data_IF_444022288011
#
_entry.id   IF_444022288011
#
_cell.length_a   1.000
_cell.length_b   1.000
_cell.length_c   1.000
_cell.angle_alpha   90.00
_cell.angle_beta   90.00
_cell.angle_gamma   90.00
#
_symmetry.space_group_name_H-M   'P 1'
#
loop_
_entity.id
_entity.type
_entity.pdbx_description
1 polymer ?
#
# COMPACT_ATOMS: atom_id res chain seq x y z
N UNK A 1 -15.64 -12.71 0.42
CA UNK A 1 -16.11 -12.54 1.41
C UNK A 1 -17.18 -10.57 2.37
N UNK A 2 -17.97 -10.83 3.25
CA UNK A 2 -18.71 -9.96 3.84
C UNK A 2 -18.04 -8.77 4.32
N UNK A 3 -17.35 -7.96 4.00
CA UNK A 3 -15.99 -6.67 4.60
C UNK A 3 -16.54 -5.65 4.88
N UNK A 4 -17.27 -5.35 5.77
CA UNK A 4 -17.29 -3.55 6.01
C UNK A 4 -16.87 -2.77 5.25
N UNK A 5 -17.49 -1.46 5.47
CA UNK A 5 -16.58 -0.40 4.88
C UNK A 5 -15.44 -0.09 5.87
N UNK A 6 -15.60 0.24 7.46
CA UNK A 6 -14.75 0.45 8.36
C UNK A 6 -13.82 -0.73 7.92
N UNK A 7 -13.67 -1.97 8.32
CA UNK A 7 -12.92 -3.09 7.35
C UNK A 7 -12.06 -2.84 6.46
N UNK A 8 -12.11 -2.19 5.18
CA UNK A 8 -12.09 -1.50 4.00
C UNK A 8 -11.08 -0.52 4.74
N UNK A 9 -11.43 0.49 5.32
CA UNK A 9 -10.33 1.41 5.56
C UNK A 9 -9.29 1.28 6.56
N UNK A 10 -10.10 0.17 7.93
CA UNK A 10 -8.79 -0.11 8.30
C UNK A 10 -7.69 -0.75 7.41
N UNK A 11 -7.64 -1.71 6.45
CA UNK A 11 -6.48 -2.30 6.11
C UNK A 11 -6.11 -1.58 4.93
N UNK A 12 -6.59 -0.47 4.50
CA UNK A 12 -5.75 0.86 3.64
C UNK A 12 -4.94 0.84 4.32
N UNK A 13 -5.25 1.89 5.78
CA UNK A 13 -4.86 2.74 6.42
C UNK A 13 -3.21 1.51 6.98
N UNK A 14 -3.41 0.61 7.10
CA UNK A 14 -2.69 -0.65 7.26
C UNK A 14 -1.76 -0.82 6.28
N UNK A 15 -2.18 -0.82 5.26
CA UNK A 15 -1.55 -1.32 3.77
C UNK A 15 -0.63 0.36 3.71
N UNK A 16 -1.12 1.34 4.29
CA UNK A 16 0.02 2.66 3.82
C UNK A 16 0.95 2.74 5.30
N UNK A 17 0.46 2.08 6.63
CA UNK A 17 1.76 1.46 7.23
C UNK A 17 2.96 1.13 7.13
N UNK A 18 2.55 0.00 6.28
CA UNK A 18 3.52 -1.47 6.22
C UNK A 18 4.26 -0.90 4.73
N UNK A 19 3.75 0.28 3.91
CA UNK A 19 4.06 0.56 2.52
C UNK A 19 5.30 1.57 3.28
N UNK A 20 4.60 2.56 4.21
CA UNK A 20 5.94 3.80 4.72
C UNK A 20 7.00 2.74 5.34
N UNK A 21 6.19 1.84 5.93
CA UNK A 21 7.72 1.45 6.38
C UNK A 21 8.92 0.34 5.69
N UNK A 22 7.77 -0.67 4.28
CA UNK A 22 9.17 -0.96 3.06
C UNK A 22 10.26 0.78 2.60
N UNK A 23 9.01 1.46 2.21
CA UNK A 23 10.03 2.97 1.76
C UNK A 23 11.53 3.17 2.38
N UNK A 24 10.92 2.98 4.24
CA UNK A 24 12.02 4.24 4.96
C UNK A 24 13.12 2.24 4.85
N UNK A 25 12.60 1.40 4.86
CA UNK A 25 14.05 0.43 4.87
C UNK A 25 14.84 0.77 3.38
N UNK A 26 13.90 0.77 2.18
CA UNK A 26 14.23 1.33 1.21
C UNK A 26 15.69 2.61 1.51
N UNK A 27 15.24 3.10 1.48
CA UNK A 27 15.49 4.70 1.68
C UNK A 27 17.13 4.80 2.18
N UNK A 28 17.11 3.78 3.57
CA UNK A 28 18.14 3.83 4.44
C UNK A 28 19.06 2.44 3.94
N UNK A 29 18.86 1.99 2.83
CA UNK A 29 19.51 0.54 2.21
C UNK A 29 20.14 1.19 1.01
N UNK A 30 19.42 2.11 0.47
CA UNK A 30 19.76 3.16 -0.75
C UNK A 30 20.95 4.10 -0.50
N UNK A 31 20.71 4.77 0.95
CA UNK A 31 21.88 5.56 1.62
C UNK A 31 23.06 5.12 2.12
N UNK A 32 23.09 3.60 2.75
CA UNK A 32 24.20 3.13 3.15
C UNK A 32 25.13 2.59 1.73
N UNK A 33 24.24 2.44 0.97
CA UNK A 33 24.98 1.75 -0.20
C UNK A 33 25.06 2.61 -1.68
N UNK A 34 26.45 3.41 -1.38
CA UNK A 34 26.57 4.31 -2.57
C UNK A 34 26.31 3.29 -4.26
N UNK A 35 26.72 2.24 -4.00
CA UNK A 35 27.21 1.63 -5.03
C UNK A 35 25.94 0.61 -5.96
N UNK A 36 25.07 0.05 -4.72
CA UNK A 36 23.76 -0.36 -5.54
C UNK A 36 22.63 0.14 -6.04
N UNK A 37 22.46 0.21 -7.68
CA UNK A 37 21.50 0.84 -8.42
C UNK A 37 20.07 -0.43 -8.06
N UNK A 38 19.34 -0.05 -7.55
CA UNK A 38 18.01 -1.27 -7.79
C UNK A 38 17.36 -0.79 -8.65
N UNK A 39 16.82 -2.20 -9.57
CA UNK A 39 16.02 -1.72 -9.90
C UNK A 39 14.31 -1.43 -9.77
N UNK A 40 13.89 -0.40 -9.71
CA UNK A 40 12.76 0.72 -8.72
C UNK A 40 11.64 -0.21 -9.28
N UNK A 41 11.58 -0.96 -10.45
CA UNK A 41 10.00 -1.75 -10.79
C UNK A 41 10.07 -3.05 -9.33
N UNK A 42 10.94 -3.48 -9.82
CA UNK A 42 11.53 -5.23 -8.71
C UNK A 42 11.46 -4.63 -7.57
N UNK A 43 11.52 -3.37 -6.50
CA UNK A 43 11.59 -2.84 -5.70
C UNK A 43 9.93 -2.82 -5.46
N UNK A 44 9.35 -2.03 -6.26
CA UNK A 44 7.92 -1.80 -5.98
C UNK A 44 6.89 -2.84 -6.14
N UNK A 45 7.35 -3.78 -7.02
CA UNK A 45 6.70 -5.00 -6.89
C UNK A 45 7.00 -6.09 -5.94
N UNK A 46 8.29 -5.98 -5.36
CA UNK A 46 8.64 -6.32 -3.80
C UNK A 46 7.62 -5.99 -2.84
N UNK A 47 7.42 -4.38 -2.53
CA UNK A 47 6.81 -4.09 -1.75
C UNK A 47 5.12 -4.03 -1.76
N UNK A 48 4.58 -4.53 -2.37
CA UNK A 48 3.02 -4.95 -3.03
C UNK A 48 2.61 -6.26 -2.89
N UNK A 49 3.95 -6.78 -3.48
CA UNK A 49 3.44 -8.13 -2.35
C UNK A 49 4.24 -8.28 -1.04
N UNK A 50 4.85 -7.67 -0.06
CA UNK A 50 5.15 -7.87 1.05
C UNK A 50 4.08 -7.51 1.73
N UNK A 51 3.67 -5.79 1.70
CA UNK A 51 2.14 -5.60 2.08
C UNK A 51 1.08 -6.39 1.95
N UNK A 52 0.86 -6.82 0.44
CA UNK A 52 -0.31 -7.68 0.04
C UNK A 52 -0.59 -9.11 1.72
N UNK A 53 0.84 -9.52 1.56
CA UNK A 53 0.76 -10.76 2.26
C UNK A 53 0.75 -10.33 3.95
N UNK A 54 0.95 -8.84 4.60
CA UNK A 54 0.87 -8.48 5.16
C UNK A 54 -0.61 -8.56 6.06
N UNK A 55 -1.08 -7.58 5.17
CA UNK A 55 -2.96 -7.84 4.98
C UNK A 55 -3.64 -8.99 5.12
N UNK A 56 -3.66 -9.90 4.60
CA UNK A 56 -4.13 -10.96 4.11
C UNK A 56 -3.51 -11.71 5.85
N UNK A 57 -2.12 -11.75 6.32
CA UNK A 57 -1.90 -12.40 7.73
C UNK A 57 -2.86 -11.28 8.72
N UNK A 58 -2.96 -10.14 8.93
CA UNK A 58 -3.35 -9.15 9.91
C UNK A 58 -5.14 -9.68 9.89
N UNK A 59 -5.65 -9.57 8.37
CA UNK A 59 -6.90 -9.29 8.74
C UNK A 59 -7.59 -10.42 7.66
N UNK A 60 -6.89 -11.50 7.15
CA UNK A 60 -7.59 -12.93 6.62
C UNK A 60 -8.50 -12.20 5.21
N UNK A 61 -7.49 -11.05 4.63
CA UNK A 61 -8.54 -10.65 3.27
C UNK A 61 -7.41 -10.87 2.01
N UNK A 62 -7.68 -11.62 0.85
CA UNK A 62 -6.80 -11.80 -0.40
C UNK A 62 -6.86 -10.12 -0.65
N UNK A 63 -6.01 -10.29 -1.74
CA UNK A 63 -6.37 -8.93 -3.00
C UNK A 63 -7.40 -8.64 -3.41
N UNK A 64 -8.25 -9.90 -3.70
CA UNK A 64 -9.36 -9.99 -4.41
C UNK A 64 -10.59 -9.59 -3.70
N UNK A 65 -10.74 -9.94 -2.26
CA UNK A 65 -11.31 -9.25 -0.89
C UNK A 65 -11.47 -8.12 -0.90
N UNK A 66 -10.23 -7.51 -1.05
CA UNK A 66 -9.65 -6.12 -1.01
C UNK A 66 -10.53 -5.32 -2.14
N UNK A 67 -10.14 -5.95 -3.61
CA UNK A 67 -10.58 -5.57 -4.74
C UNK A 67 -12.16 -5.30 -4.62
N UNK A 68 -12.79 -6.77 -4.58
CA UNK A 68 -14.44 -6.70 -4.76
C UNK A 68 -14.94 -5.88 -3.49
N UNK A 69 -14.41 -5.81 -2.46
CA UNK A 69 -14.99 -4.92 -1.39
C UNK A 69 -15.15 -3.00 -1.58
N UNK A 70 -13.96 -2.60 -2.24
CA UNK A 70 -13.77 -1.74 -2.57
C UNK A 70 -14.77 -1.13 -3.77
N UNK A 71 -14.84 -2.06 -4.57
CA UNK A 71 -16.01 -2.18 -5.60
C UNK A 71 -17.47 -2.48 -5.28
N UNK A 72 -17.75 -3.09 -4.30
CA UNK A 72 -19.07 -3.09 -3.71
C UNK A 72 -19.16 -2.03 -2.75
N UNK A 73 -18.54 -1.21 -1.92
CA UNK A 73 -18.72 0.25 -1.32
C UNK A 73 -18.32 1.04 -1.98
N UNK A 74 -18.23 1.11 -3.27
CA UNK A 74 -17.71 2.58 -4.01
C UNK A 74 -18.28 3.81 -3.42
N UNK A 75 -19.40 3.89 -3.68
CA UNK A 75 -20.03 5.04 -3.15
C UNK A 75 -19.52 5.86 -1.87
N UNK A 76 -19.87 4.75 -0.81
CA UNK A 76 -19.27 5.50 0.12
C UNK A 76 -17.97 5.46 0.56
N UNK A 77 -16.96 4.84 0.18
CA UNK A 77 -15.80 5.13 0.20
C UNK A 77 -15.24 6.42 -0.64
N UNK A 78 -16.03 6.76 -2.11
CA UNK A 78 -15.67 7.95 -2.37
C UNK A 78 -15.94 9.16 -1.78
N UNK A 79 -17.04 9.37 -0.83
CA UNK A 79 -17.53 10.08 -0.05
C UNK A 79 -16.56 10.40 1.42
N UNK A 80 -15.55 8.99 1.67
CA UNK A 80 -14.83 9.02 2.46
C UNK A 80 -13.72 9.56 2.72
N UNK A 81 -13.36 10.97 3.66
CA UNK A 81 -11.86 11.16 3.09
C UNK A 81 -11.04 10.65 3.89
N UNK A 82 -11.07 9.98 4.80
CA UNK A 82 -10.20 9.30 5.50
C UNK A 82 -9.21 7.51 4.24
N UNK A 83 -10.47 7.44 3.60
CA UNK A 83 -10.33 6.40 2.52
C UNK A 83 -9.31 7.27 1.28
N UNK A 84 -9.72 8.63 1.05
CA UNK A 84 -9.18 9.12 0.04
C UNK A 84 -8.09 9.64 0.10
N UNK A 85 -7.82 10.28 1.57
CA UNK A 85 -6.49 10.54 1.91
C UNK A 85 -5.05 9.30 1.91
N UNK A 86 -5.96 8.20 2.73
CA UNK A 86 -5.23 7.15 2.56
C UNK A 86 -4.29 6.42 1.31
N UNK A 87 -5.60 6.58 0.09
CA UNK A 87 -5.09 5.85 -1.06
C UNK A 87 -4.31 7.03 -1.48
N UNK A 88 -4.22 8.33 -1.48
CA UNK A 88 -3.70 9.49 -2.15
C UNK A 88 -1.77 9.80 -1.47
N UNK A 89 -2.14 8.90 -0.07
CA UNK A 89 -0.27 8.74 0.05
C UNK A 89 0.07 7.48 0.16
N UNK A 90 -0.72 6.27 -0.09
CA UNK A 90 -0.12 5.29 -0.64
C UNK A 90 0.40 5.26 -2.20
N UNK A 91 -0.32 6.19 -3.33
CA UNK A 91 -0.16 6.63 -4.19
C UNK A 91 1.35 7.26 -4.48
N UNK A 92 1.54 8.09 -3.37
CA UNK A 92 2.53 9.21 -3.20
C UNK A 92 3.71 8.16 -2.67
N UNK A 93 3.57 7.19 -2.13
CA UNK A 93 4.83 6.22 -1.48
C UNK A 93 5.39 5.54 -2.62
N UNK A 94 4.59 4.81 -3.17
CA UNK A 94 4.38 4.27 -4.27
C UNK A 94 4.94 4.63 -5.47
N UNK A 95 4.61 6.07 -5.82
CA UNK A 95 5.66 6.75 -6.49
C UNK A 95 7.73 6.82 -6.51
N UNK A 96 7.28 7.21 -5.06
CA UNK A 96 8.78 7.05 -4.52
C UNK A 96 9.74 5.82 -4.51
N UNK A 97 8.55 4.64 -4.78
CA UNK A 97 9.26 3.72 -4.24
C UNK A 97 9.82 3.26 -6.37
N UNK A 98 8.87 3.93 -7.31
CA UNK A 98 8.87 3.48 -8.52
C UNK A 98 10.31 4.46 -9.27
N UNK A 99 10.64 5.10 -8.25
CA UNK A 99 11.28 6.06 -8.98
C UNK A 99 10.92 7.22 -9.92
N UNK A 100 9.69 7.34 -9.66
CA UNK A 100 9.08 8.67 -10.07
C UNK A 100 9.67 10.15 -9.10
N UNK A 101 10.14 10.92 -9.84
CA UNK A 101 10.04 12.23 -9.69
C UNK A 101 8.73 13.14 -8.89
N UNK A 102 8.54 13.42 -8.43
CA UNK A 102 7.32 14.67 -8.08
C UNK A 102 7.90 15.73 -7.98
#
# INVERSE_FOLDING_TARGET
KDVTVKKVVDAHNFMLEELENVARHVNNAKAQSKATVYDMKTVALTAQAIVAAKVEEKFGLTSEDMEGAVMKHQRTLATDKDFASINMKMQQVMGQLMGGEM
#
